data_IF_842655531848
#
_entry.id   IF_842655531848
#
_cell.length_a   1.000
_cell.length_b   1.000
_cell.length_c   1.000
_cell.angle_alpha   90.00
_cell.angle_beta   90.00
_cell.angle_gamma   90.00
#
_symmetry.space_group_name_H-M   'P 1'
#
loop_
_entity.id
_entity.type
_entity.pdbx_description
1 polymer ?
#
# COMPACT_ATOMS: atom_id res chain seq x y z
N UNK A 1 27.68 26.06 11.32
CA UNK A 1 29.12 24.53 11.68
C UNK A 1 28.72 23.16 12.05
N UNK A 2 27.69 23.02 13.29
CA UNK A 2 27.60 21.82 13.56
C UNK A 2 26.44 20.77 12.43
N UNK A 3 25.70 21.68 11.72
CA UNK A 3 24.48 21.37 10.64
C UNK A 3 25.52 20.53 9.44
N UNK A 4 26.46 20.77 9.23
CA UNK A 4 27.47 20.27 8.00
C UNK A 4 28.22 18.98 8.53
N UNK A 5 28.27 19.04 10.12
CA UNK A 5 29.06 17.52 10.61
C UNK A 5 28.13 16.40 10.56
N UNK A 6 26.83 17.20 11.10
CA UNK A 6 25.64 15.99 11.21
C UNK A 6 25.20 15.57 9.69
N UNK A 7 25.44 16.08 8.72
CA UNK A 7 24.94 16.13 7.53
C UNK A 7 25.96 14.90 7.16
N UNK A 8 27.35 14.85 7.35
CA UNK A 8 28.31 13.59 6.90
C UNK A 8 28.05 12.77 7.24
N UNK A 9 27.09 12.40 8.56
CA UNK A 9 27.22 10.98 9.32
C UNK A 9 26.20 10.48 8.36
N UNK A 10 26.96 8.59 7.94
CA UNK A 10 25.77 8.18 7.28
C UNK A 10 24.44 7.64 8.03
N UNK A 11 23.98 7.94 8.69
CA UNK A 11 23.11 7.77 9.74
C UNK A 11 22.36 8.92 9.94
N UNK A 12 23.01 10.11 9.13
CA UNK A 12 22.10 11.41 9.36
C UNK A 12 20.71 11.57 9.33
N UNK A 13 19.88 12.04 9.88
CA UNK A 13 18.15 12.16 9.08
C UNK A 13 18.17 13.35 8.56
N UNK A 14 18.78 13.95 8.35
CA UNK A 14 19.51 15.14 7.82
C UNK A 14 19.82 15.15 6.09
N UNK A 15 20.39 14.09 5.64
CA UNK A 15 20.65 13.60 4.50
C UNK A 15 19.86 12.43 3.52
N UNK A 16 19.11 11.89 5.23
CA UNK A 16 18.03 10.79 4.51
C UNK A 16 16.83 11.34 4.17
N UNK A 17 16.50 12.47 4.30
CA UNK A 17 14.98 12.92 3.85
C UNK A 17 14.97 13.09 2.53
N UNK A 18 16.10 13.26 1.65
CA UNK A 18 15.57 13.35 0.49
C UNK A 18 15.87 12.24 -0.27
N UNK A 19 16.88 11.33 0.08
CA UNK A 19 16.84 9.70 -0.45
C UNK A 19 15.65 8.82 -0.28
N UNK A 20 15.06 9.05 1.23
CA UNK A 20 13.95 7.99 1.44
C UNK A 20 12.70 8.96 0.14
N UNK A 21 12.66 10.28 -0.17
CA UNK A 21 11.61 10.42 -1.15
C UNK A 21 11.97 10.17 -2.66
N UNK A 22 13.79 10.19 -2.74
CA UNK A 22 13.85 10.05 -4.56
C UNK A 22 13.93 8.25 -4.64
N UNK A 23 13.93 7.26 -4.22
CA UNK A 23 14.19 6.58 -4.26
C UNK A 23 13.06 5.74 -4.77
N UNK A 24 11.49 6.22 -4.19
CA UNK A 24 10.25 5.38 -4.56
C UNK A 24 10.05 6.96 -5.83
N UNK A 25 10.30 7.84 -6.13
CA UNK A 25 9.90 8.69 -7.19
C UNK A 25 11.20 7.95 -8.50
N UNK A 26 12.01 7.48 -8.46
CA UNK A 26 12.74 6.82 -9.43
C UNK A 26 12.78 5.25 -9.63
N UNK A 27 12.17 4.59 -8.98
CA UNK A 27 11.47 3.44 -8.76
C UNK A 27 10.39 3.35 -9.72
N UNK A 28 10.47 2.00 -10.71
CA UNK A 28 9.27 1.57 -11.87
C UNK A 28 7.43 1.81 -11.30
N UNK A 29 7.85 1.31 -10.07
CA UNK A 29 6.56 1.16 -9.24
C UNK A 29 5.83 2.60 -9.44
N UNK A 30 6.34 3.71 -9.09
CA UNK A 30 6.31 5.18 -9.41
C UNK A 30 6.47 5.67 -10.99
N UNK A 31 7.66 5.62 -11.63
CA UNK A 31 7.53 6.22 -12.93
C UNK A 31 6.67 5.17 -13.89
N UNK A 32 6.14 3.85 -13.60
CA UNK A 32 5.22 3.36 -14.58
C UNK A 32 4.11 3.73 -14.88
N UNK A 33 3.29 4.13 -15.51
CA UNK A 33 1.96 4.92 -15.61
C UNK A 33 1.04 4.39 -16.23
N UNK A 34 1.54 2.90 -16.57
CA UNK A 34 0.40 2.23 -17.24
C UNK A 34 0.25 0.58 -17.02
N UNK A 35 0.45 0.59 -15.36
CA UNK A 35 -0.17 -0.72 -15.06
C UNK A 35 -1.05 -1.36 -15.37
N UNK A 36 -2.07 -0.90 -15.34
CA UNK A 36 -3.54 -1.20 -16.38
C UNK A 36 -3.50 -2.45 -15.86
N UNK A 37 -4.00 -2.32 -14.43
CA UNK A 37 -4.21 -3.63 -13.26
C UNK A 37 -5.90 -3.68 -13.46
N UNK A 38 -6.49 -4.56 -13.15
CA UNK A 38 -7.63 -4.49 -12.97
C UNK A 38 -7.79 -5.48 -11.90
N UNK A 39 -8.21 -5.04 -10.99
CA UNK A 39 -8.99 -5.55 -9.82
C UNK A 39 -10.45 -5.61 -9.45
N UNK A 40 -10.80 -7.22 -9.19
CA UNK A 40 -12.03 -8.03 -8.41
C UNK A 40 -11.88 -7.88 -6.93
N UNK A 41 -13.31 -7.70 -6.31
CA UNK A 41 -13.58 -8.08 -5.12
C UNK A 41 -13.44 -9.53 -5.23
N UNK A 42 -13.01 -10.00 -3.81
CA UNK A 42 -12.57 -11.17 -3.70
C UNK A 42 -13.31 -11.42 -2.34
N UNK A 43 -12.86 -10.69 -0.87
CA UNK A 43 -13.13 -10.75 0.12
C UNK A 43 -13.33 -9.79 1.26
N UNK A 44 -14.33 -9.25 2.15
CA UNK A 44 -13.92 -8.89 3.53
C UNK A 44 -13.30 -9.42 3.91
N UNK A 45 -12.43 -9.00 4.75
CA UNK A 45 -11.13 -9.38 6.10
C UNK A 45 -11.30 -8.45 6.88
N UNK A 46 -10.81 -8.74 8.53
CA UNK A 46 -10.65 -7.40 9.63
C UNK A 46 -9.29 -7.91 10.25
N UNK A 47 -8.04 -7.34 10.03
CA UNK A 47 -6.63 -7.28 10.04
C UNK A 47 -6.26 -7.07 11.27
N UNK A 48 -5.04 -7.29 12.01
CA UNK A 48 -5.04 -7.29 13.31
C UNK A 48 -6.15 -6.73 14.16
N UNK A 49 -7.25 -7.34 14.21
CA UNK A 49 -8.28 -6.40 14.91
C UNK A 49 -8.88 -5.18 15.29
N UNK A 50 -8.33 -4.58 14.17
CA UNK A 50 -8.15 -3.26 13.98
C UNK A 50 -8.71 -2.64 12.42
N UNK A 51 -8.61 -3.18 11.57
CA UNK A 51 -8.69 -2.38 10.01
C UNK A 51 -10.14 -3.44 9.42
N UNK A 52 -11.09 -3.46 9.06
CA UNK A 52 -11.96 -3.88 7.64
C UNK A 52 -11.11 -3.51 6.63
N UNK A 53 -11.01 -4.38 5.91
CA UNK A 53 -10.71 -4.44 4.46
C UNK A 53 -11.28 -4.94 3.58
N UNK A 54 -11.26 -4.70 2.46
CA UNK A 54 -11.88 -5.29 1.29
C UNK A 54 -10.50 -5.58 0.25
N UNK A 55 -10.24 -7.12 0.32
CA UNK A 55 -9.45 -7.67 -0.30
C UNK A 55 -9.83 -7.88 -1.85
N UNK A 56 -8.55 -7.26 -2.26
CA UNK A 56 -8.68 -7.87 -3.66
C UNK A 56 -8.02 -8.60 -4.32
N UNK A 57 -7.93 -9.37 -6.13
CA UNK A 57 -8.04 -10.08 -6.76
C UNK A 57 -7.33 -9.31 -8.05
N UNK A 58 -6.27 -9.36 -8.71
CA UNK A 58 -6.32 -9.34 -9.99
C UNK A 58 -7.05 -10.08 -10.85
N UNK A 59 -8.06 -9.26 -12.18
CA UNK A 59 -8.39 -10.29 -13.23
C UNK A 59 -7.25 -11.34 -13.55
N UNK A 60 -7.87 -12.51 -14.64
CA UNK A 60 -7.06 -12.91 -15.05
C UNK A 60 -6.22 -12.46 -15.76
N UNK A 61 -6.52 -11.59 -16.67
CA UNK A 61 -5.51 -10.84 -18.12
C UNK A 61 -4.75 -10.00 -17.19
N UNK A 62 -4.58 -9.20 -15.95
CA UNK A 62 -4.18 -8.63 -15.04
C UNK A 62 -2.92 -9.25 -14.41
N UNK A 63 -2.83 -10.64 -14.61
CA UNK A 63 -2.47 -11.43 -13.15
C UNK A 63 -0.60 -11.23 -13.87
N UNK A 64 -0.26 -11.14 -15.05
CA UNK A 64 1.12 -11.20 -15.58
C UNK A 64 1.54 -9.73 -14.86
N UNK A 65 1.15 -8.96 -15.42
CA UNK A 65 0.99 -7.39 -14.62
C UNK A 65 1.11 -7.12 -13.54
N UNK A 66 0.51 -7.85 -12.67
CA UNK A 66 0.61 -7.76 -11.22
C UNK A 66 1.11 -8.20 -10.71
N UNK A 67 2.06 -9.53 -10.65
CA UNK A 67 3.03 -10.18 -10.88
C UNK A 67 4.55 -8.96 -10.88
N UNK A 68 4.44 -8.70 -11.63
CA UNK A 68 5.25 -8.02 -12.68
C UNK A 68 5.47 -6.11 -10.97
N UNK A 69 4.13 -6.34 -10.64
CA UNK A 69 4.18 -4.62 -10.40
C UNK A 69 4.89 -5.32 -8.69
N UNK A 70 3.96 -6.71 -8.13
CA UNK A 70 4.87 -6.98 -6.53
C UNK A 70 6.24 -7.62 -6.86
N UNK A 71 6.56 -7.63 -7.87
CA UNK A 71 7.93 -8.03 -7.81
C UNK A 71 8.99 -6.82 -7.79
N UNK A 72 8.61 -5.50 -8.60
CA UNK A 72 8.76 -4.36 -8.77
C UNK A 72 8.89 -3.29 -7.37
N UNK A 73 7.87 -3.65 -6.60
CA UNK A 73 7.59 -3.57 -5.14
C UNK A 73 8.75 -4.09 -4.08
N UNK A 74 8.82 -5.32 -4.42
CA UNK A 74 9.63 -6.36 -3.58
C UNK A 74 11.28 -5.71 -4.16
N UNK A 75 11.60 -5.45 -5.13
CA UNK A 75 12.82 -5.03 -5.00
C UNK A 75 12.71 -3.07 -4.52
N UNK A 76 12.06 -2.42 -4.47
CA UNK A 76 12.39 -1.37 -4.05
C UNK A 76 12.02 -1.18 -2.22
N UNK A 77 11.33 -2.35 -1.27
CA UNK A 77 11.69 -2.84 -0.25
C UNK A 77 13.05 -2.81 0.13
N UNK A 78 13.34 -3.96 -0.69
CA UNK A 78 14.73 -4.11 -0.24
C UNK A 78 15.93 -3.26 -1.34
N UNK A 79 15.62 -2.02 -1.72
CA UNK A 79 16.36 -1.24 -1.48
C UNK A 79 16.74 -0.13 -0.38
N UNK A 80 15.10 -0.42 0.27
CA UNK A 80 15.05 0.71 1.15
C UNK A 80 15.39 -0.37 2.28
N UNK A 81 15.50 -1.38 2.54
CA UNK A 81 16.32 -2.10 3.62
C UNK A 81 18.07 -1.83 3.64
N UNK A 82 18.28 -2.08 2.13
CA UNK A 82 19.90 -1.95 2.03
C UNK A 82 19.69 -0.79 2.74
N UNK A 83 19.46 0.29 2.35
CA UNK A 83 20.03 1.54 2.46
C UNK A 83 19.47 2.63 3.75
N UNK A 84 18.67 2.03 4.63
CA UNK A 84 18.27 2.46 5.62
C UNK A 84 17.92 1.17 6.80
N UNK A 85 17.99 0.16 6.26
CA UNK A 85 17.87 -0.67 7.39
C UNK A 85 16.35 -0.86 8.20
N UNK A 86 15.44 -0.79 7.34
CA UNK A 86 14.14 -1.11 7.41
C UNK A 86 13.32 -1.71 6.55
N UNK A 87 12.65 -3.02 6.83
CA UNK A 87 11.33 -3.22 5.82
C UNK A 87 10.45 -2.26 5.90
N UNK A 88 9.49 -1.72 4.91
CA UNK A 88 8.27 -1.17 4.78
C UNK A 88 6.92 -2.10 4.24
N UNK A 89 7.46 -2.83 3.86
CA UNK A 89 5.88 -3.98 3.72
C UNK A 89 5.69 -5.16 4.27
N UNK A 90 5.35 -5.97 4.55
CA UNK A 90 4.77 -7.58 5.04
C UNK A 90 5.37 -8.19 3.98
N UNK A 91 5.89 -9.84 4.17
CA UNK A 91 6.14 -10.37 2.81
C UNK A 91 5.17 -10.83 1.76
N UNK A 92 4.38 -10.38 1.96
CA UNK A 92 3.00 -10.89 0.85
C UNK A 92 2.37 -9.76 0.77
N UNK A 93 2.36 -9.01 -0.79
CA UNK A 93 1.49 -8.08 -0.71
C UNK A 93 0.42 -8.74 -1.15
N UNK A 94 -1.04 -8.41 -0.26
CA UNK A 94 -2.52 -8.49 -0.71
C UNK A 94 -3.16 -6.99 -0.97
N UNK A 95 -3.16 -6.95 -2.43
CA UNK A 95 -4.08 -5.60 -2.56
C UNK A 95 -5.50 -5.60 -1.54
N UNK A 96 -5.72 -4.50 -1.62
CA UNK A 96 -6.70 -4.30 -0.66
C UNK A 96 -7.17 -2.74 -0.50
N UNK A 97 -8.30 -2.49 -0.31
CA UNK A 97 -8.94 -1.22 0.55
C UNK A 97 -9.47 -1.11 1.39
N UNK A 98 -8.77 -0.21 2.92
CA UNK A 98 -9.26 -0.30 3.54
C UNK A 98 -10.51 0.50 3.94
N UNK A 99 -11.46 0.08 4.26
CA UNK A 99 -13.35 0.34 4.34
C UNK A 99 -13.34 1.31 5.53
N UNK A 100 -12.48 1.11 7.10
CA UNK A 100 -12.99 1.57 8.45
C UNK A 100 -11.75 1.02 9.27
N UNK A 101 -11.55 1.83 10.00
CA UNK A 101 -10.88 1.12 11.45
C UNK A 101 -11.91 1.08 12.75
N UNK A 102 -11.89 -0.16 13.39
CA UNK A 102 -12.24 -0.22 14.57
C UNK A 102 -11.83 0.67 16.15
N UNK A 103 -12.39 1.19 16.83
CA UNK A 103 -11.85 2.11 17.74
C UNK A 103 -11.61 1.31 18.92
N UNK A 104 -11.64 0.01 19.14
CA UNK A 104 -10.98 -1.04 19.52
C UNK A 104 -11.28 -2.33 19.27
N UNK A 105 -10.45 -3.52 19.80
CA UNK A 105 -10.60 -5.31 19.39
C UNK A 105 -12.10 -5.26 19.91
N UNK A 106 -12.81 -4.58 20.74
CA UNK A 106 -13.83 -5.17 21.46
C UNK A 106 -14.74 -5.30 19.77
N UNK A 107 -14.72 -4.10 19.18
CA UNK A 107 -15.48 -3.98 18.20
C UNK A 107 -15.45 -4.84 17.18
N UNK A 108 -14.20 -5.09 16.80
CA UNK A 108 -13.29 -5.86 15.74
C UNK A 108 -13.86 -7.22 15.59
N UNK A 109 -14.06 -7.51 17.40
CA UNK A 109 -14.59 -9.32 17.96
C UNK A 109 -16.10 -9.10 17.67
N UNK A 110 -16.95 -8.03 17.72
CA UNK A 110 -18.51 -8.49 17.45
C UNK A 110 -18.22 -8.13 15.71
N UNK A 111 -17.77 -7.38 14.76
CA UNK A 111 -17.70 -7.41 13.89
C UNK A 111 -17.38 -8.84 12.65
N UNK A 112 -16.86 -9.95 13.44
CA UNK A 112 -16.34 -10.54 13.12
C UNK A 112 -17.55 -11.73 12.78
N UNK A 113 -18.63 -11.74 14.05
CA UNK A 113 -19.82 -12.26 13.48
C UNK A 113 -20.62 -12.29 12.79
N UNK A 114 -20.54 -10.85 11.87
CA UNK A 114 -21.45 -10.08 10.66
C UNK A 114 -20.39 -10.61 9.31
N UNK A 115 -19.36 -11.05 9.67
CA UNK A 115 -18.44 -10.74 8.36
C UNK A 115 -18.61 -11.79 7.36
N UNK A 116 -19.45 -12.83 7.60
CA UNK A 116 -19.96 -13.70 6.50
C UNK A 116 -21.20 -13.00 5.84
N UNK A 117 -22.18 -12.66 6.55
CA UNK A 117 -22.77 -12.18 5.77
C UNK A 117 -22.82 -10.72 4.92
N UNK A 118 -22.15 -9.61 5.30
CA UNK A 118 -21.45 -8.95 4.84
C UNK A 118 -20.82 -9.27 3.71
N UNK A 119 -19.92 -10.38 3.78
CA UNK A 119 -19.14 -10.89 2.54
C UNK A 119 -19.97 -11.57 1.42
N UNK A 120 -21.38 -12.05 1.46
CA UNK A 120 -21.93 -12.45 0.94
C UNK A 120 -22.46 -11.08 0.13
N UNK A 121 -23.47 -10.03 0.73
CA UNK A 121 -23.69 -8.71 0.25
C UNK A 121 -22.63 -7.77 -0.54
N UNK A 122 -21.42 -7.79 -0.27
CA UNK A 122 -20.53 -7.57 -1.29
C UNK A 122 -20.27 -8.47 -2.34
N UNK A 123 -19.57 -9.54 -1.95
CA UNK A 123 -20.00 -10.50 -3.76
C UNK A 123 -21.05 -10.11 -4.52
N UNK A 124 -22.11 -9.86 -4.12
CA UNK A 124 -23.93 -10.03 -4.88
C UNK A 124 -23.15 -8.62 -5.29
N UNK A 125 -23.01 -7.50 -4.56
CA UNK A 125 -22.89 -6.34 -4.90
C UNK A 125 -21.61 -6.08 -5.97
N UNK A 126 -20.80 -6.26 -5.65
CA UNK A 126 -19.73 -6.03 -6.54
C UNK A 126 -19.07 -6.88 -7.82
N UNK A 127 -20.21 -7.83 -8.00
CA UNK A 127 -19.58 -9.42 -8.75
C UNK A 127 -19.09 -8.33 -10.14
N UNK A 128 -19.71 -7.68 -11.04
CA UNK A 128 -19.45 -7.04 -12.01
C UNK A 128 -18.32 -5.82 -11.65
N UNK A 129 -18.42 -5.58 -10.83
CA UNK A 129 -17.56 -4.00 -10.66
C UNK A 129 -15.68 -4.81 -10.92
N UNK A 130 -15.19 -3.60 -11.81
CA UNK A 130 -13.93 -3.50 -11.71
C UNK A 130 -13.20 -2.09 -10.87
N UNK A 131 -12.29 -2.68 -10.22
CA UNK A 131 -11.07 -1.58 -10.08
C UNK A 131 -10.19 -1.44 -10.93
N UNK A 132 -9.69 -0.10 -11.53
CA UNK A 132 -8.93 -0.22 -12.44
C UNK A 132 -7.50 0.92 -12.16
N UNK A 133 -6.41 0.12 -11.46
CA UNK A 133 -5.11 0.68 -11.07
C UNK A 133 -4.05 0.70 -11.99
N UNK A 134 -3.96 2.44 -12.54
CA UNK A 134 -2.79 2.77 -13.39
C UNK A 134 -1.48 2.76 -13.32
N UNK A 135 -1.46 3.84 -12.13
CA UNK A 135 -0.22 4.48 -11.89
C UNK A 135 0.02 4.09 -10.37
N UNK A 136 1.05 3.99 -9.32
CA UNK A 136 1.07 4.47 -8.00
C UNK A 136 2.36 5.91 -8.13
N UNK A 137 1.99 6.41 -6.69
CA UNK A 137 2.40 7.61 -6.52
C UNK A 137 2.73 8.13 -5.32
N UNK A 138 3.61 8.98 -5.06
CA UNK A 138 4.19 9.51 -3.27
C UNK A 138 3.56 10.21 -2.72
N UNK A 139 2.62 9.64 -1.88
CA UNK A 139 1.83 10.57 -1.13
C UNK A 139 2.26 10.88 0.55
N UNK A 140 2.11 12.05 1.25
CA UNK A 140 2.16 11.94 2.10
C UNK A 140 0.67 12.00 2.94
N UNK A 141 0.91 11.78 4.69
CA UNK A 141 -0.60 11.75 5.25
C UNK A 141 0.16 12.29 6.58
N UNK A 142 -1.04 12.86 7.15
CA UNK A 142 -0.96 13.79 8.59
C UNK A 142 -2.13 12.47 9.39
N UNK A 143 -3.41 12.22 8.68
CA UNK A 143 -3.90 11.32 9.31
C UNK A 143 -4.67 9.92 7.87
N UNK A 144 -5.33 9.47 8.71
CA UNK A 144 -6.01 8.23 7.94
C UNK A 144 -7.05 8.77 7.18
N UNK A 145 -7.36 10.59 6.70
CA UNK A 145 -8.55 10.76 6.16
C UNK A 145 -7.94 11.28 4.60
N UNK A 146 -6.75 12.00 5.30
CA UNK A 146 -6.33 13.51 4.42
C UNK A 146 -4.77 12.70 3.78
N UNK A 147 -4.75 12.50 2.05
CA UNK A 147 -3.56 12.27 1.52
C UNK A 147 -3.34 13.56 0.47
N UNK A 148 -1.66 14.44 0.91
CA UNK A 148 -1.24 15.03 0.08
C UNK A 148 -0.32 14.15 -1.31
N UNK A 149 -0.61 14.17 -2.41
CA UNK A 149 -0.09 13.72 -3.53
C UNK A 149 1.23 14.63 -3.76
N UNK A 150 2.14 13.65 -3.66
CA UNK A 150 3.40 14.73 -4.24
C UNK A 150 3.70 15.48 -5.99
N UNK A 151 3.60 16.02 -6.64
CA UNK A 151 3.63 16.60 -8.03
C UNK A 151 4.63 15.70 -8.65
N UNK A 152 5.81 15.10 -7.85
CA UNK A 152 6.81 14.32 -8.53
C UNK A 152 6.90 13.04 -9.02
N UNK A 153 5.76 12.47 -8.86
CA UNK A 153 5.38 11.07 -9.63
C UNK A 153 4.36 11.82 -10.65
#
# INVERSE_FOLDING_TARGET
MAEKWLSDLPQSMYNTSDDILRLPLMSSVCTKRDWNINFRFDHLDIWNSSVLAAVLRPDDDSLAIFEQFVEERTRLNTQFHERFNFFTDSKTYTPHVSLGYFANEEGAQKALSSLHDWNTWFKSALQDSVLSFNHASLYGLTDMITFFKTDAC
#
